data_IF_469520263102
#
_entry.id   IF_469520263102
#
_cell.length_a   1.000
_cell.length_b   1.000
_cell.length_c   1.000
_cell.angle_alpha   90.00
_cell.angle_beta   90.00
_cell.angle_gamma   90.00
#
_symmetry.space_group_name_H-M   'P 1'
#
loop_
_entity.id
_entity.type
_entity.pdbx_description
1 polymer ?
#
# COMPACT_ATOMS: atom_id res chain seq x y z
N UNK A 1 11.09 30.17 -7.18
CA UNK A 1 10.54 31.79 -6.99
C UNK A 1 10.95 31.89 -5.72
N UNK A 2 10.56 30.49 -4.96
CA UNK A 2 11.27 31.25 -3.10
C UNK A 2 12.64 31.78 -3.14
N UNK A 3 13.78 31.30 -4.22
CA UNK A 3 14.86 31.62 -4.49
C UNK A 3 14.81 32.10 -4.96
N UNK A 4 14.34 33.35 -5.94
CA UNK A 4 15.05 34.36 -6.06
C UNK A 4 14.72 35.48 -5.20
N UNK A 5 13.27 35.25 -4.34
CA UNK A 5 13.40 36.10 -3.19
C UNK A 5 14.32 36.48 -2.22
N UNK A 6 14.99 34.75 -1.95
CA UNK A 6 16.13 34.96 -1.05
C UNK A 6 16.89 35.59 -1.18
N UNK A 7 17.50 35.41 -2.84
CA UNK A 7 18.44 36.08 -3.44
C UNK A 7 18.30 37.64 -3.72
N UNK A 8 17.37 38.06 -3.23
CA UNK A 8 17.11 39.37 -3.00
C UNK A 8 16.58 40.07 -4.96
N UNK A 9 16.67 38.90 -5.68
CA UNK A 9 16.42 39.29 -7.10
C UNK A 9 14.97 39.79 -7.16
N UNK A 10 13.94 39.58 -6.48
CA UNK A 10 12.34 39.40 -6.52
C UNK A 10 11.89 40.04 -4.61
N UNK A 11 11.24 41.37 -5.16
CA UNK A 11 10.97 41.91 -3.45
C UNK A 11 9.45 40.72 -2.78
N UNK A 12 8.69 40.07 -3.75
CA UNK A 12 8.09 39.18 -3.15
C UNK A 12 8.01 38.28 -4.00
N UNK A 13 7.53 36.99 -3.64
CA UNK A 13 7.18 35.49 -4.65
C UNK A 13 5.88 36.15 -4.97
N UNK A 14 5.42 36.35 -6.56
CA UNK A 14 4.32 36.70 -7.17
C UNK A 14 3.01 35.60 -6.86
N UNK A 15 3.45 34.18 -6.43
CA UNK A 15 2.66 33.31 -6.83
C UNK A 15 2.69 32.73 -5.26
N UNK A 16 3.23 33.63 -4.32
CA UNK A 16 2.37 33.31 -2.96
C UNK A 16 1.12 33.84 -2.45
N UNK A 17 0.37 32.88 -1.86
CA UNK A 17 -1.10 32.80 -2.17
C UNK A 17 -1.89 32.53 -3.16
N UNK A 18 -1.59 32.45 -4.31
CA UNK A 18 -1.87 32.13 -5.63
C UNK A 18 -3.12 30.77 -5.49
N UNK A 19 -2.92 29.88 -4.77
CA UNK A 19 -3.17 28.69 -4.58
C UNK A 19 -3.95 28.78 -3.07
N UNK A 20 -4.54 29.56 -2.56
CA UNK A 20 -5.65 29.60 -1.40
C UNK A 20 -6.85 28.96 -1.30
N UNK A 21 -6.72 29.76 -2.71
CA UNK A 21 -8.92 29.98 -2.98
C UNK A 21 -8.67 28.26 -3.65
N UNK A 22 -7.88 27.55 -4.10
CA UNK A 22 -7.97 26.29 -4.57
C UNK A 22 -8.00 25.02 -3.57
N UNK A 23 -9.67 25.02 -3.31
CA UNK A 23 -9.40 23.92 -2.13
C UNK A 23 -8.71 22.40 -2.22
N UNK A 24 -8.05 22.37 -1.10
CA UNK A 24 -7.45 20.53 -1.57
C UNK A 24 -8.40 19.35 -1.81
N UNK A 25 -8.10 19.15 -2.86
CA UNK A 25 -9.14 17.67 -3.66
C UNK A 25 -9.83 16.60 -2.48
N UNK A 26 -11.07 16.50 -2.10
CA UNK A 26 -11.79 15.64 -1.34
C UNK A 26 -10.86 14.81 -0.73
N UNK A 27 -10.82 14.72 0.48
CA UNK A 27 -10.21 13.55 1.33
C UNK A 27 -10.46 12.20 0.78
N UNK A 28 -9.36 11.44 0.36
CA UNK A 28 -9.55 9.96 -0.26
C UNK A 28 -9.94 8.92 1.06
N UNK A 29 -10.99 8.61 1.19
CA UNK A 29 -11.08 7.64 2.63
C UNK A 29 -10.96 6.32 2.01
N UNK A 30 -10.60 5.29 3.67
CA UNK A 30 -10.24 3.92 3.27
C UNK A 30 -11.39 3.02 2.71
N UNK A 31 -11.73 2.47 1.94
CA UNK A 31 -12.70 1.04 1.66
C UNK A 31 -12.97 0.94 2.68
N UNK A 32 -14.50 0.92 4.01
CA UNK A 32 -15.28 0.18 4.64
C UNK A 32 -14.74 -1.50 4.45
N UNK A 33 -14.75 -1.84 6.00
CA UNK A 33 -14.99 -3.21 6.09
C UNK A 33 -16.45 -3.85 4.85
N UNK A 34 -17.50 -3.88 4.93
CA UNK A 34 -18.13 -3.78 3.76
C UNK A 34 -18.22 -3.71 2.63
N UNK A 35 -17.55 -2.26 2.00
CA UNK A 35 -16.89 -2.22 1.05
C UNK A 35 -15.87 -2.98 0.56
N UNK A 36 -14.87 -3.37 1.27
CA UNK A 36 -13.92 -4.23 1.35
C UNK A 36 -14.69 -5.78 0.71
N UNK A 37 -15.44 -6.71 1.50
CA UNK A 37 -16.16 -7.66 1.61
C UNK A 37 -16.56 -7.74 0.33
N UNK A 38 -17.53 -6.44 -0.56
CA UNK A 38 -18.20 -6.48 -1.90
C UNK A 38 -17.38 -6.31 -2.83
N UNK A 39 -16.05 -5.85 -2.49
CA UNK A 39 -15.02 -5.45 -3.33
C UNK A 39 -14.56 -7.03 -3.41
N UNK A 40 -14.04 -7.54 -2.94
CA UNK A 40 -13.09 -9.13 -2.72
C UNK A 40 -14.51 -10.03 -3.14
N UNK A 41 -15.49 -10.14 -2.89
CA UNK A 41 -16.27 -11.30 -2.71
C UNK A 41 -17.12 -11.42 -3.88
N UNK A 42 -17.64 -10.39 -4.41
CA UNK A 42 -18.39 -9.87 -5.33
C UNK A 42 -17.88 -9.22 -7.07
N UNK A 43 -17.23 -7.76 -6.68
CA UNK A 43 -16.30 -7.12 -7.85
C UNK A 43 -15.39 -8.12 -8.48
N UNK A 44 -14.30 -8.25 -7.68
CA UNK A 44 -13.20 -9.26 -8.17
C UNK A 44 -13.67 -10.03 -8.86
N UNK A 45 -14.87 -11.27 -8.32
CA UNK A 45 -15.53 -12.39 -9.11
C UNK A 45 -16.11 -12.22 -11.05
N UNK A 46 -16.43 -10.86 -10.99
CA UNK A 46 -16.83 -10.55 -12.13
C UNK A 46 -15.42 -10.75 -13.09
N UNK A 47 -14.49 -10.37 -12.94
CA UNK A 47 -13.13 -10.14 -13.67
C UNK A 47 -13.06 -11.98 -14.45
N UNK A 48 -12.51 -12.12 -15.78
CA UNK A 48 -11.97 -13.05 -16.14
C UNK A 48 -10.23 -14.03 -15.58
N UNK A 49 -9.78 -12.27 -15.17
CA UNK A 49 -8.88 -12.79 -14.39
C UNK A 49 -8.64 -12.37 -12.97
N UNK A 50 -9.65 -12.53 -12.60
CA UNK A 50 -10.61 -12.55 -11.00
C UNK A 50 -9.22 -12.65 -10.33
N UNK A 51 -8.76 -14.17 -10.31
CA UNK A 51 -7.81 -14.53 -9.35
C UNK A 51 -6.09 -14.01 -9.24
N UNK A 52 -5.98 -13.46 -10.70
CA UNK A 52 -4.35 -12.58 -10.76
C UNK A 52 -5.21 -11.64 -9.68
N UNK A 53 -5.90 -10.50 -10.04
CA UNK A 53 -6.15 -9.39 -9.23
C UNK A 53 -6.38 -9.34 -7.70
N UNK A 54 -7.20 -10.61 -7.40
CA UNK A 54 -7.20 -10.33 -6.31
C UNK A 54 -6.19 -10.50 -4.86
N UNK A 55 -4.76 -11.63 -6.13
CA UNK A 55 -3.48 -12.01 -5.15
C UNK A 55 -2.71 -10.61 -5.38
N UNK A 56 -2.89 -9.71 -6.55
CA UNK A 56 -2.24 -8.56 -6.08
C UNK A 56 -2.76 -7.23 -5.34
N UNK A 57 -4.02 -7.53 -5.22
CA UNK A 57 -4.72 -6.48 -3.84
C UNK A 57 -4.48 -7.08 -2.59
N UNK A 58 -4.88 -8.08 -2.57
CA UNK A 58 -4.34 -8.64 -1.43
C UNK A 58 -2.98 -8.58 -0.91
N UNK A 59 -2.27 -8.48 -2.21
CA UNK A 59 -0.50 -8.36 -1.17
C UNK A 59 -0.32 -7.08 -1.25
N UNK A 60 -1.17 -5.97 -1.72
CA UNK A 60 -1.15 -4.25 -1.95
C UNK A 60 -1.80 -3.89 -0.35
N UNK A 61 -2.75 -4.60 -0.22
CA UNK A 61 -3.13 -4.19 0.74
C UNK A 61 -2.87 -4.55 2.24
N UNK A 62 -2.05 -5.62 2.34
CA UNK A 62 -1.15 -6.37 3.51
C UNK A 62 -0.10 -6.32 3.55
N UNK A 63 0.46 -5.94 2.59
CA UNK A 63 1.81 -5.05 2.50
C UNK A 63 1.88 -3.61 3.16
N UNK A 64 0.62 -3.13 2.40
CA UNK A 64 0.22 -1.51 2.70
C UNK A 64 1.61 -0.31 1.67
N UNK A 65 1.71 -0.98 0.72
CA UNK A 65 3.06 -1.00 -0.36
C UNK A 65 2.68 0.33 -1.13
N UNK A 66 3.42 0.79 -1.64
CA UNK A 66 3.29 2.12 -2.62
C UNK A 66 3.01 0.91 -4.23
N UNK A 67 2.21 1.40 -5.28
CA UNK A 67 2.06 0.72 -6.07
C UNK A 67 3.54 0.31 -7.32
N UNK A 68 4.71 1.63 -7.61
CA UNK A 68 5.82 1.27 -7.77
C UNK A 68 6.19 -0.15 -6.98
N UNK A 69 6.46 0.20 -5.14
CA UNK A 69 7.34 -1.15 -4.81
C UNK A 69 6.60 -2.49 -5.06
N UNK A 70 5.47 -2.58 -5.08
CA UNK A 70 4.51 -3.57 -5.28
C UNK A 70 4.90 -4.01 -6.83
N UNK A 71 4.97 -3.48 -7.80
CA UNK A 71 5.27 -3.75 -9.25
C UNK A 71 6.65 -4.14 -9.38
N UNK A 72 7.54 -3.55 -8.76
CA UNK A 72 8.78 -3.80 -8.42
C UNK A 72 9.59 -4.89 -7.59
N UNK A 73 8.37 -5.29 -6.67
CA UNK A 73 9.07 -6.92 -6.21
C UNK A 73 9.52 -8.11 -6.90
N UNK A 74 10.29 -7.88 -6.29
CA UNK A 74 11.07 -9.55 -7.12
C UNK A 74 11.08 -10.68 -5.95
N UNK A 75 11.48 -11.85 -6.78
CA UNK A 75 11.27 -13.25 -5.85
C UNK A 75 12.55 -13.28 -4.80
N UNK A 76 13.29 -12.65 -5.20
CA UNK A 76 14.72 -12.00 -4.16
C UNK A 76 14.24 -11.40 -3.21
N UNK A 77 13.24 -10.60 -3.19
CA UNK A 77 12.81 -9.64 -1.89
C UNK A 77 11.62 -10.35 -1.22
N UNK A 78 11.59 -11.87 -1.45
CA UNK A 78 10.37 -12.93 -0.94
C UNK A 78 10.51 -13.85 0.06
N UNK A 79 10.97 -14.18 1.17
CA UNK A 79 11.61 -14.76 2.09
C UNK A 79 10.42 -15.60 2.55
N UNK A 80 9.69 -16.59 1.84
CA UNK A 80 8.84 -17.41 2.39
C UNK A 80 9.00 -18.65 3.36
N UNK A 81 10.52 -18.89 3.89
CA UNK A 81 10.76 -19.39 5.00
C UNK A 81 10.19 -18.64 6.27
N UNK A 82 10.94 -17.17 6.16
CA UNK A 82 11.16 -16.57 7.49
C UNK A 82 9.47 -15.41 7.36
N UNK A 83 8.52 -15.73 6.67
CA UNK A 83 7.35 -15.31 5.78
C UNK A 83 7.90 -13.25 5.75
N UNK A 84 8.81 -13.10 5.35
CA UNK A 84 9.17 -11.75 5.06
C UNK A 84 9.13 -11.18 3.86
N UNK A 85 8.60 -9.75 3.98
CA UNK A 85 9.00 -9.04 2.42
C UNK A 85 10.21 -8.20 2.42
N UNK A 86 10.65 -8.01 2.00
CA UNK A 86 12.08 -7.07 1.49
C UNK A 86 11.47 -5.69 1.04
N UNK A 87 10.85 -4.61 1.20
CA UNK A 87 10.82 -3.55 0.50
C UNK A 87 12.26 -2.34 0.57
N UNK A 88 13.15 -2.30 -0.15
CA UNK A 88 14.04 -1.16 -0.33
C UNK A 88 14.24 -0.49 -2.48
N UNK A 89 13.46 -0.81 -2.79
CA UNK A 89 13.43 -0.05 -4.15
C UNK A 89 11.89 -0.36 -4.78
N UNK A 90 11.62 0.59 -5.81
CA UNK A 90 9.98 0.50 -6.70
C UNK A 90 10.52 1.05 -8.04
N UNK A 91 9.59 -0.05 -8.74
CA UNK A 91 9.70 0.23 -10.50
C UNK A 91 9.05 1.30 -10.94
N UNK A 92 9.41 2.05 -11.63
CA UNK A 92 8.55 3.76 -12.30
C UNK A 92 8.80 2.97 -13.74
N UNK A 93 7.52 3.79 -14.48
CA UNK A 93 7.65 3.80 -15.91
C UNK A 93 7.47 5.13 -16.01
N UNK A 94 8.21 5.74 -16.43
CA UNK A 94 8.32 7.39 -16.99
C UNK A 94 9.42 7.51 -18.04
N UNK A 95 8.80 8.79 -18.75
CA UNK A 95 10.30 9.68 -19.46
C UNK A 95 11.24 9.48 -18.68
N UNK A 96 12.13 9.08 -19.39
CA UNK A 96 14.19 8.85 -18.44
C UNK A 96 15.05 9.15 -19.94
N UNK A 97 15.64 10.30 -19.91
CA UNK A 97 16.77 10.63 -21.23
C UNK A 97 15.91 10.05 -22.63
N UNK A 98 14.70 11.01 -22.79
CA UNK A 98 14.01 11.32 -23.94
C UNK A 98 12.94 10.01 -24.22
N UNK A 99 13.02 8.77 -23.40
CA UNK A 99 12.41 7.65 -23.66
C UNK A 99 11.55 7.39 -22.49
N UNK A 100 10.52 7.09 -22.46
CA UNK A 100 9.66 6.13 -22.00
C UNK A 100 9.59 4.70 -21.31
N UNK A 101 10.79 4.48 -20.32
CA UNK A 101 10.82 3.37 -20.18
C UNK A 101 10.63 3.04 -18.53
N UNK A 102 10.97 1.85 -18.15
CA UNK A 102 10.94 0.76 -16.80
C UNK A 102 12.22 1.71 -16.16
N UNK A 103 12.42 2.13 -15.18
CA UNK A 103 13.69 1.88 -14.16
C UNK A 103 13.47 1.91 -12.85
N UNK A 104 14.07 1.74 -11.96
CA UNK A 104 14.58 1.57 -10.65
C UNK A 104 15.15 2.60 -9.94
N UNK A 105 14.06 2.77 -9.09
CA UNK A 105 14.03 3.64 -7.55
C UNK A 105 14.43 2.70 -6.76
N UNK A 106 15.18 3.63 -6.21
CA UNK A 106 15.96 3.14 -4.92
C UNK A 106 15.36 4.39 -3.82
N UNK A 107 14.83 4.06 -2.41
CA UNK A 107 14.78 4.78 -1.34
C UNK A 107 16.36 5.86 -1.13
N UNK A 108 16.30 7.16 -0.80
CA UNK A 108 17.27 7.99 -0.33
C UNK A 108 17.50 7.43 1.11
N UNK A 109 18.40 7.14 1.36
CA UNK A 109 19.49 7.10 2.69
C UNK A 109 18.18 7.06 4.01
N UNK A 110 17.29 8.06 4.06
CA UNK A 110 16.62 8.47 5.03
C UNK A 110 15.40 7.68 5.12
N UNK A 111 15.03 6.73 3.83
CA UNK A 111 13.92 5.44 3.47
C UNK A 111 14.39 4.45 3.38
N UNK A 112 14.64 3.89 4.68
CA UNK A 112 15.35 2.39 4.77
C UNK A 112 14.81 1.37 4.61
N UNK A 113 14.75 0.61 4.05
CA UNK A 113 14.90 -0.97 3.29
C UNK A 113 14.32 -1.06 4.35
N UNK A 114 13.22 -1.88 4.76
CA UNK A 114 11.60 -2.21 5.57
C UNK A 114 11.69 -3.87 5.18
N UNK A 115 11.48 -4.33 6.25
CA UNK A 115 11.02 -5.80 6.49
C UNK A 115 9.53 -5.83 6.83
N UNK A 116 9.12 -6.50 5.89
CA UNK A 116 7.35 -6.40 6.54
C UNK A 116 6.84 -8.11 6.76
N UNK A 117 7.00 -8.47 7.78
CA UNK A 117 5.80 -9.95 7.87
C UNK A 117 4.70 -10.07 7.31
N UNK A 118 4.69 -11.56 6.78
CA UNK A 118 3.12 -11.25 5.96
C UNK A 118 2.61 -11.93 7.24
N UNK A 119 1.19 -11.48 6.60
CA UNK A 119 -0.27 -12.37 7.51
C UNK A 119 -0.18 -13.03 7.01
N UNK A 120 -1.21 -14.64 7.37
CA UNK A 120 -1.31 -15.99 6.61
C UNK A 120 -1.95 -15.50 5.61
N UNK A 121 -2.93 -14.75 5.12
CA UNK A 121 -3.57 -14.12 4.27
C UNK A 121 -2.41 -13.47 2.66
N UNK A 122 -1.50 -12.73 3.27
CA UNK A 122 -0.51 -12.49 2.01
C UNK A 122 0.31 -13.61 2.10
N UNK A 123 0.71 -14.61 2.77
CA UNK A 123 1.50 -15.77 2.54
C UNK A 123 1.63 -16.49 1.56
N UNK A 124 -0.41 -17.03 1.96
CA UNK A 124 -1.19 -17.73 0.99
C UNK A 124 -1.33 -17.09 -0.57
N UNK A 125 -1.31 -15.81 -0.11
CA UNK A 125 -1.34 -15.42 -1.64
C UNK A 125 0.15 -15.19 -2.52
N UNK A 126 1.35 -15.26 -1.74
CA UNK A 126 2.74 -15.13 -2.58
C UNK A 126 2.78 -16.54 -2.82
N UNK A 127 2.08 -17.98 -2.10
CA UNK A 127 1.89 -19.31 -2.30
C UNK A 127 1.69 -19.48 -3.95
N UNK A 128 0.67 -18.70 -4.50
CA UNK A 128 -0.11 -19.20 -5.35
C UNK A 128 0.49 -17.72 -6.49
N UNK A 129 1.17 -17.34 -6.27
CA UNK A 129 1.61 -16.19 -6.88
C UNK A 129 2.76 -17.08 -7.66
N UNK A 130 3.74 -17.89 -6.64
CA UNK A 130 4.79 -18.52 -6.81
C UNK A 130 4.38 -19.68 -8.17
N UNK A 131 3.73 -20.23 -7.47
CA UNK A 131 3.21 -21.15 -8.92
C UNK A 131 2.54 -20.51 -10.29
N UNK A 132 2.09 -19.57 -9.92
CA UNK A 132 2.06 -18.62 -11.46
C UNK A 132 2.96 -18.65 -11.90
N UNK A 133 4.48 -18.23 -11.54
CA UNK A 133 5.02 -17.51 -11.79
C UNK A 133 5.72 -18.86 -12.70
N UNK A 134 5.88 -20.32 -12.37
CA UNK A 134 6.01 -21.40 -12.80
C UNK A 134 5.80 -21.72 -14.09
N UNK A 135 4.33 -20.77 -14.18
CA UNK A 135 3.59 -21.05 -15.89
C UNK A 135 3.77 -19.93 -16.79
N UNK A 136 4.45 -18.46 -15.86
CA UNK A 136 4.48 -17.21 -16.71
C UNK A 136 5.31 -16.71 -16.25
N UNK A 137 7.32 -16.80 -16.33
CA UNK A 137 7.95 -16.58 -15.28
C UNK A 137 8.35 -15.00 -16.21
N UNK A 138 9.18 -14.64 -15.03
CA UNK A 138 9.99 -12.94 -15.42
C UNK A 138 10.81 -13.55 -16.50
N UNK A 139 10.70 -12.48 -17.82
CA UNK A 139 11.88 -12.65 -19.09
C UNK A 139 12.83 -11.65 -19.12
N UNK A 140 12.64 -10.34 -18.12
CA UNK A 140 13.37 -9.09 -18.80
C UNK A 140 13.92 -8.74 -16.97
N UNK A 141 14.77 -7.93 -17.24
CA UNK A 141 15.67 -7.43 -16.29
C UNK A 141 15.57 -6.14 -16.59
N UNK A 142 15.58 -5.06 -16.06
CA UNK A 142 15.20 -3.40 -15.42
C UNK A 142 16.79 -3.24 -14.42
N UNK A 143 17.77 -2.67 -14.91
CA UNK A 143 18.63 -1.89 -14.01
C UNK A 143 19.08 -2.52 -13.20
N UNK A 144 19.66 -4.00 -13.70
CA UNK A 144 20.01 -5.49 -12.62
C UNK A 144 18.68 -6.18 -11.51
N UNK A 145 17.60 -5.83 -11.71
CA UNK A 145 17.17 -6.26 -11.26
C UNK A 145 16.15 -7.10 -12.42
N UNK A 146 15.79 -8.26 -12.26
CA UNK A 146 15.06 -9.40 -12.44
C UNK A 146 14.01 -10.51 -11.60
N UNK A 147 13.72 -10.95 -12.32
CA UNK A 147 12.49 -11.99 -11.67
C UNK A 147 11.52 -11.62 -10.81
N UNK A 148 10.74 -10.50 -11.34
CA UNK A 148 9.43 -9.68 -10.79
C UNK A 148 8.03 -11.00 -10.60
N UNK A 149 8.24 -10.06 -9.31
CA UNK A 149 6.66 -11.50 -9.21
C UNK A 149 5.72 -10.91 -9.55
N UNK A 150 5.20 -9.22 -9.86
CA UNK A 150 4.04 -9.32 -10.72
C UNK A 150 4.59 -8.67 -12.37
N UNK A 151 3.91 -9.86 -13.02
CA UNK A 151 4.65 -10.19 -14.61
C UNK A 151 3.26 -9.23 -15.58
N UNK A 152 3.45 -8.99 -15.92
CA UNK A 152 2.47 -8.97 -17.63
C UNK A 152 2.70 -9.98 -18.62
N UNK A 153 1.83 -10.34 -19.67
CA UNK A 153 1.27 -11.43 -20.33
C UNK A 153 2.48 -11.86 -21.43
N UNK A 154 3.83 -10.58 -21.53
CA UNK A 154 4.68 -10.74 -22.04
C UNK A 154 5.70 -11.16 -21.27
N UNK A 155 5.77 -11.56 -20.36
CA UNK A 155 6.86 -11.97 -19.10
C UNK A 155 7.59 -10.43 -18.51
N UNK A 156 7.49 -9.34 -18.88
CA UNK A 156 7.52 -8.28 -18.33
C UNK A 156 7.33 -7.72 -17.31
N UNK A 157 7.74 -6.78 -16.76
CA UNK A 157 7.05 -6.41 -15.69
C UNK A 157 5.64 -6.02 -15.73
N UNK A 158 4.66 -5.51 -14.77
CA UNK A 158 3.68 -5.08 -14.66
C UNK A 158 3.63 -3.83 -15.05
N UNK A 159 3.02 -2.89 -15.59
CA UNK A 159 2.58 -1.34 -15.82
C UNK A 159 1.66 -0.75 -14.39
N UNK A 160 2.35 -0.19 -13.57
CA UNK A 160 1.82 0.40 -13.01
C UNK A 160 0.19 1.08 -13.22
N UNK A 161 0.54 1.85 -14.11
CA UNK A 161 -1.04 2.00 -15.04
C UNK A 161 -2.18 1.12 -14.76
N UNK A 162 -1.86 -0.34 -15.24
CA UNK A 162 -2.10 -1.22 -15.67
C UNK A 162 -3.24 -1.71 -14.46
N UNK A 163 -2.67 -1.61 -13.19
CA UNK A 163 -3.01 -1.19 -11.94
C UNK A 163 -4.56 -0.48 -11.81
N UNK A 164 -4.96 0.71 -12.14
CA UNK A 164 -5.55 1.76 -11.80
C UNK A 164 -6.28 1.42 -12.88
N UNK A 165 -6.11 1.25 -14.31
CA UNK A 165 -6.58 1.15 -15.20
C UNK A 165 -7.60 -0.15 -15.07
N UNK A 166 -7.28 -1.17 -14.40
CA UNK A 166 -7.88 -2.67 -13.82
C UNK A 166 -8.91 -2.16 -12.90
N UNK A 167 -8.76 -1.23 -11.36
CA UNK A 167 -9.41 -0.60 -10.76
C UNK A 167 -10.62 -0.02 -11.78
N UNK A 168 -10.60 0.91 -12.32
CA UNK A 168 -11.62 1.97 -12.74
C UNK A 168 -12.68 0.75 -13.67
N UNK A 169 -12.19 0.06 -14.39
CA UNK A 169 -12.88 -1.22 -14.99
C UNK A 169 -13.63 -2.00 -14.07
N UNK A 170 -13.30 -2.12 -13.08
CA UNK A 170 -13.33 -3.15 -11.93
C UNK A 170 -14.83 -2.73 -11.44
N UNK A 171 -14.70 -1.09 -10.86
CA UNK A 171 -15.79 -0.57 -10.67
C UNK A 171 -17.01 -0.05 -11.66
N UNK A 172 -16.46 0.29 -12.83
CA UNK A 172 -17.48 0.35 -14.20
C UNK A 172 -18.25 -0.95 -14.44
N UNK A 173 -17.86 -2.03 -14.34
CA UNK A 173 -17.84 -3.04 -14.49
C UNK A 173 -19.57 -3.00 -13.30
N UNK A 174 -19.06 -3.21 -12.10
CA UNK A 174 -20.14 -3.39 -10.91
C UNK A 174 -21.29 -1.98 -10.99
N UNK A 175 -21.57 -1.07 -11.55
CA UNK A 175 -22.33 -0.35 -12.03
C UNK A 175 -23.20 -0.90 -13.18
N UNK A 176 -22.69 -1.05 -14.84
CA UNK A 176 -23.18 -1.85 -15.91
C UNK A 176 -24.21 -2.83 -15.09
N UNK A 177 -23.27 -3.69 -14.42
CA UNK A 177 -24.52 -4.97 -13.34
C UNK A 177 -25.15 -4.87 -12.50
N UNK A 178 -25.08 -3.65 -11.86
CA UNK A 178 -25.94 -3.82 -10.56
C UNK A 178 -26.85 -2.38 -10.68
N UNK A 179 -26.68 -1.52 -11.25
CA UNK A 179 -26.88 0.12 -11.42
C UNK A 179 -26.20 1.07 -10.76
N UNK A 180 -26.07 0.47 -9.72
CA UNK A 180 -25.07 1.20 -8.16
C UNK A 180 -23.91 1.02 -8.42
N UNK A 181 -23.70 2.87 -7.87
CA UNK A 181 -22.41 3.31 -7.48
C UNK A 181 -21.54 2.53 -6.46
N UNK A 182 -20.22 2.51 -6.89
CA UNK A 182 -19.07 2.36 -5.94
C UNK A 182 -18.05 3.08 -5.68
N UNK A 183 -17.79 3.19 -4.69
CA UNK A 183 -16.79 4.35 -4.15
C UNK A 183 -15.68 4.04 -5.29
N UNK A 184 -14.92 5.55 -5.72
CA UNK A 184 -13.99 5.58 -6.64
C UNK A 184 -12.44 5.06 -6.07
N UNK A 185 -12.16 3.99 -6.42
CA UNK A 185 -11.15 2.85 -6.38
C UNK A 185 -9.98 3.02 -6.42
N UNK A 186 -8.78 3.75 -6.42
CA UNK A 186 -7.76 4.28 -6.89
C UNK A 186 -6.50 3.40 -6.00
N UNK A 187 -5.33 2.72 -6.55
CA UNK A 187 -4.13 2.03 -6.48
C UNK A 187 -3.83 2.66 -4.68
N UNK A 188 -3.53 4.15 -4.68
CA UNK A 188 -3.61 4.64 -3.15
C UNK A 188 -4.84 3.90 -2.02
N UNK A 189 -5.74 3.96 -2.62
CA UNK A 189 -6.95 3.56 -1.50
C UNK A 189 -6.50 2.28 -0.69
N UNK A 190 -5.81 1.46 -1.71
CA UNK A 190 -5.33 0.15 -1.27
C UNK A 190 -4.13 0.41 -0.01
N UNK A 191 -3.55 1.18 0.15
CA UNK A 191 -2.22 1.74 0.71
C UNK A 191 -3.06 2.69 2.34
N UNK A 192 -4.30 3.31 2.09
CA UNK A 192 -4.98 3.71 2.90
C UNK A 192 -5.66 2.26 3.55
N UNK A 193 -6.60 2.11 3.16
CA UNK A 193 -6.93 0.55 3.58
C UNK A 193 -6.37 -0.06 4.45
N UNK A 194 -4.98 -0.59 3.94
CA UNK A 194 -4.21 -1.09 4.79
C UNK A 194 -3.76 -0.39 5.90
N UNK A 195 -3.60 0.71 5.87
CA UNK A 195 -3.57 1.63 7.02
C UNK A 195 -4.26 1.69 8.40
N UNK A 196 -5.83 2.01 7.54
CA UNK A 196 -7.30 1.77 8.41
C UNK A 196 -7.28 0.55 9.17
N UNK A 197 -6.69 -0.63 8.59
CA UNK A 197 -6.69 -2.19 9.01
C UNK A 197 -6.10 -2.57 10.46
N UNK A 198 -4.74 -1.83 9.51
CA UNK A 198 -3.46 -1.23 11.25
C UNK A 198 -4.06 -0.78 12.35
N UNK A 199 -4.84 0.15 12.01
CA UNK A 199 -5.17 1.05 13.32
C UNK A 199 -6.31 0.08 13.92
N UNK A 200 -7.30 -0.42 13.22
CA UNK A 200 -8.24 -1.23 13.61
C UNK A 200 -8.08 -2.40 14.15
N UNK A 201 -7.09 -2.95 13.99
CA UNK A 201 -6.02 -3.88 14.97
C UNK A 201 -5.17 -3.28 15.76
N UNK A 202 -5.64 -2.31 16.01
CA UNK A 202 -4.54 -1.52 17.36
C UNK A 202 -3.14 -1.50 17.01
N UNK A 203 -2.42 -1.70 16.16
CA UNK A 203 -0.89 -1.50 15.29
C UNK A 203 -0.60 -0.19 15.76
N UNK A 204 0.53 -0.08 17.02
CA UNK A 204 1.24 1.22 16.94
C UNK A 204 1.13 1.82 15.76
N UNK A 205 1.14 3.45 15.80
CA UNK A 205 1.81 4.50 14.84
C UNK A 205 2.94 4.46 14.72
N UNK A 206 3.89 3.67 15.01
CA UNK A 206 5.22 3.76 15.04
C UNK A 206 5.54 2.53 13.88
N UNK A 207 4.86 1.24 14.41
CA UNK A 207 4.95 0.52 13.43
C UNK A 207 5.01 0.36 11.92
N UNK A 208 3.24 0.84 12.38
CA UNK A 208 2.52 1.85 11.03
C UNK A 208 3.32 2.30 10.38
N UNK A 209 4.09 3.37 10.77
CA UNK A 209 4.92 4.17 9.70
C UNK A 209 6.18 3.50 9.31
N UNK A 210 6.50 2.62 10.26
CA UNK A 210 7.49 1.44 9.12
C UNK A 210 7.44 0.94 8.38
N UNK A 211 5.93 0.16 8.71
CA UNK A 211 5.58 -0.61 7.82
C UNK A 211 5.33 -0.07 6.38
N UNK A 212 4.75 1.06 6.75
CA UNK A 212 4.03 1.89 5.29
C UNK A 212 5.40 2.53 4.58
N UNK A 213 6.56 2.99 5.21
CA UNK A 213 7.76 3.35 5.33
C UNK A 213 7.39 5.35 4.66
N UNK A 214 6.65 5.61 5.93
CA UNK A 214 6.07 7.39 5.43
C UNK A 214 6.67 8.03 6.08
N UNK A 215 7.10 9.49 5.33
CA UNK A 215 8.11 10.02 6.24
C UNK A 215 7.75 10.72 7.17
N UNK A 216 5.99 10.99 6.62
CA UNK A 216 5.29 12.32 7.73
C UNK A 216 4.06 10.87 8.21
N UNK A 217 4.17 11.30 10.15
CA UNK A 217 2.97 10.34 10.54
C UNK A 217 1.23 11.10 10.06
N UNK A 218 0.98 12.39 9.72
CA UNK A 218 0.06 13.35 9.65
C UNK A 218 -1.18 12.19 9.38
N UNK A 219 -0.45 11.41 8.08
CA UNK A 219 -2.08 10.59 7.63
C UNK A 219 -2.01 9.45 8.41
N UNK A 220 -1.32 9.02 9.33
CA UNK A 220 -1.67 7.77 10.23
C UNK A 220 -2.41 8.13 11.59
N UNK A 221 -1.61 9.49 11.92
CA UNK A 221 -2.46 10.14 12.82
C UNK A 221 -4.01 10.72 12.38
N UNK A 222 -4.15 11.12 11.47
CA UNK A 222 -5.79 11.12 11.01
C UNK A 222 -6.37 9.79 10.86
N UNK A 223 -6.22 8.87 10.47
CA UNK A 223 -6.90 7.38 10.74
C UNK A 223 -7.15 7.44 12.30
N UNK A 224 -6.08 7.36 13.04
CA UNK A 224 -6.09 7.15 14.20
C UNK A 224 -7.39 7.84 15.22
N UNK A 225 -6.86 9.74 14.66
CA UNK A 225 -8.01 10.76 15.05
C UNK A 225 -9.86 10.70 14.57
N UNK A 226 -10.23 9.32 13.64
CA UNK A 226 -10.79 9.35 13.67
C UNK A 226 -11.29 8.39 14.67
N UNK A 227 -11.32 8.91 16.35
CA UNK A 227 -11.19 7.83 17.34
C UNK A 227 -12.59 8.52 17.27
N UNK A 228 -13.15 6.63 17.44
CA UNK A 228 -14.63 5.98 18.30
C UNK A 228 -14.42 5.82 19.67
N UNK A 229 -15.39 5.95 20.51
CA UNK A 229 -15.63 6.56 21.47
C UNK A 229 -15.51 5.14 22.40
N UNK A 230 -15.70 3.85 21.64
CA UNK A 230 -16.27 2.88 21.87
C UNK A 230 -14.32 2.07 22.14
N UNK A 231 -13.64 2.90 21.13
CA UNK A 231 -12.15 2.28 21.29
C UNK A 231 -11.66 3.08 22.50
N UNK A 232 -11.89 4.07 22.72
CA UNK A 232 -10.92 4.79 23.97
C UNK A 232 -11.66 4.14 25.11
N UNK A 233 -12.92 3.55 25.13
CA UNK A 233 -13.48 2.58 25.92
C UNK A 233 -12.69 1.86 26.45
N UNK A 234 -12.32 1.16 25.19
CA UNK A 234 -11.62 -0.18 25.15
C UNK A 234 -10.11 -0.61 25.73
N UNK A 235 -9.91 0.55 25.25
CA UNK A 235 -8.45 0.80 26.00
C UNK A 235 -8.09 1.33 27.21
N UNK A 236 -9.15 2.22 27.80
CA UNK A 236 -9.52 2.38 29.24
C UNK A 236 -9.29 1.20 29.88
N UNK A 237 -10.60 0.13 29.47
CA UNK A 237 -10.82 -1.17 30.38
C UNK A 237 -9.50 -2.07 30.10
N UNK A 238 -8.41 -1.74 29.48
CA UNK A 238 -7.61 -2.45 29.51
C UNK A 238 -6.39 -2.07 30.56
N UNK A 239 -6.36 -1.02 31.13
CA UNK A 239 -5.53 -0.37 32.29
C UNK A 239 -6.26 -0.71 33.47
N UNK A 240 -7.82 -1.36 33.42
CA UNK A 240 -8.38 -2.11 34.60
C UNK A 240 -7.42 -3.36 34.70
N UNK A 241 -6.97 -4.11 33.79
CA UNK A 241 -6.28 -5.51 34.11
C UNK A 241 -4.83 -4.85 34.64
N UNK A 242 -4.68 -4.74 36.09
CA UNK A 242 -2.99 -4.94 36.78
C UNK A 242 -3.07 -6.02 35.83
N UNK A 243 -1.07 -6.00 35.79
CA UNK A 243 -0.04 -6.96 35.37
C UNK A 243 0.02 -7.65 37.11
N UNK A 244 -0.96 -8.68 37.62
CA UNK A 244 -0.63 -9.22 38.92
C UNK A 244 -0.99 -10.64 38.52
N UNK A 245 -0.81 -11.29 37.91
CA UNK A 245 -0.42 -13.00 37.72
C UNK A 245 0.52 -13.39 37.61
N UNK A 246 1.71 -12.82 37.40
CA UNK A 246 3.28 -13.31 36.69
C UNK A 246 3.99 -13.49 37.65
N UNK A 247 3.82 -12.53 39.09
CA UNK A 247 4.56 -12.48 40.45
C UNK A 247 4.29 -14.32 41.40
N UNK A 248 3.12 -14.47 40.92
CA UNK A 248 2.86 -15.67 41.69
C UNK A 248 3.85 -17.33 42.05
N UNK A 249 3.64 -17.24 40.27
CA UNK A 249 4.43 -18.09 39.71
C UNK A 249 6.37 -18.07 40.10
N UNK A 250 6.77 -17.30 40.44
CA UNK A 250 8.35 -17.30 40.73
C UNK A 250 8.78 -16.98 42.35
N UNK A 251 7.74 -17.24 43.07
CA UNK A 251 7.44 -16.97 44.24
C UNK A 251 7.72 -19.21 44.94
N UNK A 252 7.12 -19.24 43.87
CA UNK A 252 7.10 -21.03 43.96
C UNK A 252 8.04 -21.84 43.44
N UNK A 253 8.91 -21.21 43.47
CA UNK A 253 10.45 -22.43 42.72
C UNK A 253 11.29 -22.04 44.14
#
# INVERSE_FOLDING_TARGET
MEMLVDDNILGRNPADGCCRDYSSSEPREAMTPEERDVFYNEIIKMFRDAEKYYLIFTVMQGLSCRVSELVGLTWFDVNMKRREVVIDHGLLYRKKNGKTQFYITKGTDKNKKRIIPMTDEVYRAFQKLREKSLKNPSKREVDGYSNFVFVNQRGGPMYPTNINKALYRIVDRYKEKTGKDFPTISNHIFRHTGCTVMAEAEVDPSTMKYIMGHTNVKMILKVYDSVNLERIRQQMKKLNKKPMEEEKQRAAI
#
